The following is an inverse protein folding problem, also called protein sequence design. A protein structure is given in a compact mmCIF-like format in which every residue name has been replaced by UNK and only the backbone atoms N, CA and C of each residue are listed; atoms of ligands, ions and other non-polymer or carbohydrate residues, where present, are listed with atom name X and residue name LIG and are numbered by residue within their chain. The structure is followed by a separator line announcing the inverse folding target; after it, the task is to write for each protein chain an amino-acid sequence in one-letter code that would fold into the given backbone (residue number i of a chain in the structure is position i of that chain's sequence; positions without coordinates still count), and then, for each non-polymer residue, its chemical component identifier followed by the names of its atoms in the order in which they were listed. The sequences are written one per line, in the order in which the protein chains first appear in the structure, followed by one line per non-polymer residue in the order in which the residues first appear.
data_IF_036636858487
#
_entry.id   IF_036636858487
#
_cell.length_a   1.000
_cell.length_b   1.000
_cell.length_c   1.000
_cell.angle_alpha   90.00
_cell.angle_beta   90.00
_cell.angle_gamma   90.00
#
_symmetry.space_group_name_H-M   'P 1'
#
loop_
_entity.id
_entity.type
_entity.pdbx_description
1 polymer ?
#
# COMPACT_ATOMS: atom_id res chain seq x y z
N UNK A 1 -14.10 4.39 -13.08
CA UNK A 1 -14.81 4.47 -11.46
C UNK A 1 -15.82 5.32 -11.32
N UNK A 2 -16.75 5.73 -10.58
CA UNK A 2 -17.99 6.82 -10.70
C UNK A 2 -17.29 7.91 -10.07
N UNK A 3 -17.03 8.98 -10.52
CA UNK A 3 -17.38 10.17 -9.18
C UNK A 3 -17.39 10.11 -8.57
N UNK A 4 -18.61 10.09 -7.93
CA UNK A 4 -18.79 9.99 -6.83
C UNK A 4 -17.78 8.57 -5.23
N UNK A 5 -17.77 8.00 -5.68
CA UNK A 5 -16.61 7.40 -4.75
C UNK A 5 -15.48 7.87 -4.33
N UNK A 6 -16.07 7.66 -2.70
CA UNK A 6 -14.87 8.44 -2.02
C UNK A 6 -13.48 8.14 -2.32
N UNK A 7 -13.16 7.00 -3.06
CA UNK A 7 -12.11 6.50 -3.75
C UNK A 7 -11.42 7.22 -4.75
N UNK A 8 -12.66 7.92 -5.38
CA UNK A 8 -12.14 8.21 -6.27
C UNK A 8 -10.79 9.88 -6.11
N UNK A 9 -11.39 10.15 -4.91
CA UNK A 9 -11.00 12.09 -4.91
C UNK A 9 -9.57 12.07 -4.33
N UNK A 10 -9.38 11.03 -3.21
CA UNK A 10 -7.63 10.73 -3.12
C UNK A 10 -6.86 10.32 -4.42
N UNK A 11 -7.52 10.02 -5.43
CA UNK A 11 -7.05 9.73 -7.09
C UNK A 11 -6.67 10.95 -8.15
N UNK A 12 -7.74 11.92 -7.96
CA UNK A 12 -7.12 13.38 -8.37
C UNK A 12 -6.45 13.99 -8.46
N UNK A 13 -5.11 13.89 -7.40
CA UNK A 13 -4.62 14.68 -7.05
C UNK A 13 -3.16 13.81 -7.43
N UNK A 14 -3.41 12.08 -8.61
CA UNK A 14 -1.97 11.94 -9.70
C UNK A 14 -2.19 11.91 -10.71
N UNK A 15 -1.88 13.68 -11.27
CA UNK A 15 -1.77 14.07 -12.32
C UNK A 15 -0.76 13.84 -12.89
N UNK A 16 0.01 13.53 -14.56
CA UNK A 16 1.03 13.42 -15.19
C UNK A 16 2.26 14.13 -14.35
N UNK A 17 1.56 15.81 -14.24
CA UNK A 17 2.34 16.58 -13.64
C UNK A 17 3.29 15.94 -12.53
N UNK A 18 2.43 15.63 -11.27
CA UNK A 18 2.82 15.51 -10.04
C UNK A 18 3.61 13.77 -10.02
N UNK A 19 3.19 12.83 -10.99
CA UNK A 19 4.17 12.15 -11.29
C UNK A 19 5.35 12.08 -11.71
N UNK A 20 5.49 13.12 -12.68
CA UNK A 20 6.85 13.41 -12.84
C UNK A 20 7.84 13.56 -12.04
N UNK A 21 7.43 15.06 -10.99
CA UNK A 21 8.25 15.21 -9.82
C UNK A 21 8.15 14.76 -8.42
N UNK A 22 7.46 13.51 -8.31
CA UNK A 22 6.48 12.78 -7.35
C UNK A 22 7.81 12.10 -6.51
N UNK A 23 9.08 11.34 -7.22
CA UNK A 23 10.34 11.03 -7.15
C UNK A 23 11.12 11.60 -6.16
N UNK A 24 11.28 12.94 -6.97
CA UNK A 24 11.96 14.14 -5.98
C UNK A 24 11.20 14.84 -5.07
N UNK A 25 10.23 14.70 -5.04
CA UNK A 25 9.04 15.78 -4.30
C UNK A 25 9.08 14.29 -2.92
N UNK A 26 8.37 13.11 -2.91
CA UNK A 26 7.65 12.55 -2.03
C UNK A 26 9.07 11.41 -1.27
N UNK A 27 9.47 10.88 -2.27
CA UNK A 27 10.29 10.04 -2.27
C UNK A 27 11.90 10.81 -1.22
N UNK A 28 12.50 12.17 -2.10
CA UNK A 28 13.18 12.81 -1.86
C UNK A 28 13.04 13.82 -0.52
N UNK A 29 12.09 14.74 -0.57
CA UNK A 29 12.10 15.83 -0.12
C UNK A 29 10.94 15.49 0.97
N UNK A 30 10.16 14.88 1.21
CA UNK A 30 9.11 14.54 1.70
C UNK A 30 9.69 13.35 2.96
N UNK A 31 10.14 12.53 2.43
CA UNK A 31 10.69 11.19 2.94
C UNK A 31 11.64 11.58 3.98
N UNK A 32 12.37 12.48 3.74
CA UNK A 32 13.51 12.70 4.77
C UNK A 32 12.91 13.45 5.93
N UNK A 33 12.05 14.92 5.33
CA UNK A 33 11.71 16.02 6.33
C UNK A 33 11.22 16.30 7.08
N UNK A 34 10.26 15.59 6.32
CA UNK A 34 8.52 15.27 6.81
C UNK A 34 8.30 13.85 7.49
N UNK A 35 8.82 13.12 6.72
CA UNK A 35 7.88 11.77 7.56
C UNK A 35 9.46 10.97 8.56
N UNK A 36 10.80 11.68 8.28
CA UNK A 36 12.10 11.05 9.00
C UNK A 36 12.12 9.48 8.63
N UNK A 37 11.77 9.06 7.39
CA UNK A 37 11.78 7.83 6.79
C UNK A 37 13.32 7.88 5.32
N UNK A 38 14.01 7.41 5.73
CA UNK A 38 15.04 7.30 4.49
C UNK A 38 14.79 6.44 3.26
N UNK A 39 14.45 6.50 2.34
CA UNK A 39 14.23 6.04 1.14
C UNK A 39 14.80 5.14 0.92
N UNK A 40 16.15 4.84 1.33
CA UNK A 40 17.21 3.94 1.16
C UNK A 40 16.28 2.05 2.04
N UNK A 41 16.12 2.46 2.71
CA UNK A 41 15.65 1.64 3.66
C UNK A 41 14.16 0.79 3.11
N UNK A 42 13.44 1.67 2.56
CA UNK A 42 12.32 1.20 1.82
C UNK A 42 12.69 0.34 0.53
N UNK A 43 14.08 1.09 0.20
CA UNK A 43 13.92 0.36 -1.48
C UNK A 43 14.80 -1.08 -1.05
N UNK A 44 16.07 -0.78 0.59
CA UNK A 44 16.71 -2.30 0.78
C UNK A 44 15.22 -3.06 1.04
N UNK A 45 14.01 -2.85 1.90
CA UNK A 45 13.23 -3.56 2.38
C UNK A 45 12.64 -4.70 0.85
N UNK A 46 12.39 -3.67 -0.53
CA UNK A 46 11.81 -3.92 -1.20
C UNK A 46 12.62 -4.94 -2.18
N UNK A 47 14.09 -4.94 -2.13
CA UNK A 47 15.08 -5.76 -2.30
C UNK A 47 15.42 -7.25 -1.70
N UNK A 48 15.11 -7.23 -0.60
CA UNK A 48 14.75 -8.28 0.37
C UNK A 48 13.58 -9.07 0.16
N UNK A 49 12.31 -8.56 -0.44
CA UNK A 49 11.05 -8.99 -0.15
C UNK A 49 10.28 -9.82 -1.21
N UNK A 50 11.30 -9.46 -2.26
CA UNK A 50 10.75 -9.58 -4.12
C UNK A 50 11.03 -11.12 -3.89
N UNK A 51 9.70 -11.77 -4.12
CA UNK A 51 9.78 -13.11 -4.55
C UNK A 51 9.39 -13.01 -6.66
N UNK A 52 9.59 -14.06 -6.99
CA UNK A 52 9.51 -14.26 -8.79
C UNK A 52 8.13 -13.65 -9.32
N UNK A 53 6.87 -13.66 -8.70
CA UNK A 53 5.72 -13.69 -9.18
C UNK A 53 4.93 -12.63 -8.19
N UNK A 54 5.35 -11.06 -8.41
CA UNK A 54 5.13 -10.32 -7.79
C UNK A 54 3.91 -9.18 -8.11
N UNK A 55 2.96 -8.61 -7.05
CA UNK A 55 1.91 -8.12 -7.52
C UNK A 55 1.74 -6.86 -6.03
N UNK A 56 2.21 -5.52 -6.94
CA UNK A 56 2.49 -4.44 -6.68
C UNK A 56 0.94 -3.74 -6.86
N UNK A 57 0.30 -3.49 -5.05
CA UNK A 57 -0.63 -2.74 -5.35
C UNK A 57 -0.78 -1.04 -4.74
N UNK A 58 -0.87 -0.13 -5.90
CA UNK A 58 -0.61 0.94 -5.87
C UNK A 58 0.80 1.53 -5.70
N UNK A 59 1.20 1.16 -7.55
CA UNK A 59 2.33 0.82 -7.38
C UNK A 59 3.08 2.66 -7.28
N UNK A 60 2.26 3.43 -7.66
CA UNK A 60 2.75 5.29 -7.86
C UNK A 60 3.79 5.36 -9.27
N UNK A 61 4.56 5.71 -8.90
CA UNK A 61 5.95 5.90 -10.40
C UNK A 61 6.41 4.99 -10.35
N UNK A 62 6.12 3.83 -9.65
CA UNK A 62 7.16 2.39 -9.84
C UNK A 62 8.90 2.27 -9.65
N UNK A 63 9.27 3.50 -9.58
CA UNK A 63 10.49 3.93 -8.64
C UNK A 63 11.00 2.97 -7.64
N UNK A 64 10.53 2.50 -6.51
CA UNK A 64 11.24 1.60 -5.86
C UNK A 64 11.06 0.20 -6.31
N UNK A 65 9.75 -0.32 -7.40
CA UNK A 65 10.25 -1.75 -8.32
C UNK A 65 11.07 -1.66 -9.33
N UNK A 66 11.69 -0.42 -9.75
CA UNK A 66 12.65 -0.04 -11.27
C UNK A 66 14.32 -0.25 -10.28
N UNK A 67 14.39 0.36 -8.99
CA UNK A 67 15.56 0.19 -8.62
C UNK A 67 16.10 -0.99 -7.84
N UNK A 68 14.51 -1.84 -7.42
CA UNK A 68 15.16 -2.99 -6.19
C UNK A 68 14.82 -4.31 -7.12
N UNK A 69 14.04 -4.05 -7.99
CA UNK A 69 13.36 -5.88 -8.40
C UNK A 69 14.74 -6.26 -9.35
N UNK A 70 14.39 -7.73 -9.09
CA UNK A 70 15.23 -8.59 -10.32
C UNK A 70 14.85 -8.60 -11.42
N UNK A 71 15.72 -8.88 -12.32
CA UNK A 71 15.65 -9.00 -13.73
C UNK A 71 14.57 -10.02 -14.22
N UNK A 72 14.67 -10.91 -13.36
CA UNK A 72 13.76 -12.00 -13.76
C UNK A 72 12.25 -12.41 -13.34
N UNK A 73 11.73 -11.14 -12.44
CA UNK A 73 10.23 -11.52 -11.92
C UNK A 73 9.35 -11.15 -13.28
N UNK A 74 8.32 -11.91 -12.99
CA UNK A 74 7.24 -11.70 -13.10
C UNK A 74 6.12 -10.42 -12.81
N UNK A 75 6.02 -9.10 -12.85
CA UNK A 75 4.99 -8.34 -12.12
C UNK A 75 3.40 -8.43 -12.98
N UNK A 76 2.90 -8.10 -11.88
CA UNK A 76 1.46 -7.47 -12.25
C UNK A 76 1.48 -6.07 -11.54
N UNK A 77 0.85 -5.10 -11.49
CA UNK A 77 0.38 -3.87 -11.44
C UNK A 77 -0.77 -3.44 -11.02
N UNK A 78 -1.40 -3.29 -9.72
CA UNK A 78 -2.89 -3.10 -9.72
C UNK A 78 -3.27 -1.35 -9.00
N UNK A 79 -3.72 -1.11 -9.68
CA UNK A 79 -3.98 0.52 -9.53
C UNK A 79 -5.59 0.95 -9.88
N UNK A 80 -6.41 1.84 -9.14
CA UNK A 80 -7.79 2.10 -9.67
C UNK A 80 -7.86 3.20 -10.72
N UNK A 81 -6.33 3.50 -11.10
CA UNK A 81 -6.35 4.96 -11.92
C UNK A 81 -5.44 4.00 -13.15
N UNK A 82 -6.05 4.26 -14.20
CA UNK A 82 -5.50 3.98 -15.89
C UNK A 82 -4.21 4.72 -15.97
N UNK A 83 -3.97 5.75 -15.21
CA UNK A 83 -2.89 6.92 -15.76
C UNK A 83 -1.70 6.43 -14.82
N UNK A 84 -1.68 6.22 -13.86
CA UNK A 84 -1.07 5.52 -12.85
C UNK A 84 -0.23 4.23 -13.78
N UNK A 85 -0.83 3.42 -13.81
CA UNK A 85 -0.68 1.86 -14.84
C UNK A 85 0.30 2.58 -15.41
N UNK A 86 -0.50 3.00 -16.61
CA UNK A 86 0.59 3.42 -18.13
C UNK A 86 1.52 4.24 -18.17
N UNK A 87 1.78 4.90 -17.12
CA UNK A 87 2.98 5.69 -16.24
C UNK A 87 3.53 4.31 -16.00
N UNK A 88 3.63 3.67 -14.68
CA UNK A 88 4.46 2.45 -14.33
C UNK A 88 4.90 1.99 -15.67
N UNK A 89 3.81 1.03 -16.35
CA UNK A 89 4.25 0.75 -17.59
C UNK A 89 5.43 1.14 -18.45
N UNK A 90 5.42 2.21 -18.22
CA UNK A 90 6.56 2.71 -19.02
C UNK A 90 8.04 2.92 -18.68
N UNK A 91 8.28 3.09 -17.12
CA UNK A 91 9.23 2.61 -16.47
C UNK A 91 9.53 1.40 -16.15
N UNK A 92 8.75 0.27 -16.28
CA UNK A 92 9.42 -0.89 -16.25
C UNK A 92 8.76 -1.67 -17.06
N UNK A 93 9.18 -1.13 -18.52
CA UNK A 93 9.26 -1.51 -19.41
C UNK A 93 9.46 -2.76 -19.87
N UNK A 94 10.76 -3.29 -19.09
CA UNK A 94 11.66 -4.34 -19.41
C UNK A 94 10.91 -5.74 -18.73
N UNK A 95 10.05 -5.13 -18.01
CA UNK A 95 9.66 -6.60 -17.15
C UNK A 95 8.38 -6.81 -18.06
N UNK A 96 7.72 -6.07 -18.86
CA UNK A 96 6.56 -6.35 -19.84
C UNK A 96 4.93 -6.54 -18.38
N UNK A 97 5.10 -5.86 -17.39
CA UNK A 97 4.13 -5.80 -16.42
C UNK A 97 2.68 -6.38 -17.12
N UNK A 98 1.99 -7.23 -16.17
CA UNK A 98 0.43 -7.28 -16.14
C UNK A 98 -0.31 -5.90 -16.07
N UNK A 99 -1.11 -5.66 -16.12
CA UNK A 99 -1.84 -4.33 -15.99
C UNK A 99 -3.09 -4.85 -15.38
N UNK A 100 -3.53 -4.23 -13.33
CA UNK A 100 -4.58 -4.11 -13.51
C UNK A 100 -5.17 -3.32 -12.67
N UNK A 101 -6.61 -2.71 -13.89
CA UNK A 101 -7.44 -1.47 -13.27
C UNK A 101 -8.54 -2.18 -12.17
N UNK A 102 -7.92 -2.14 -10.95
CA UNK A 102 -8.85 -1.98 -10.01
C UNK A 102 -8.74 -1.75 -8.54
N UNK A 103 -10.07 -1.65 -7.78
CA UNK A 103 -9.88 -1.56 -6.35
C UNK A 103 -9.03 -2.11 -5.16
N UNK A 104 -8.45 -2.53 -4.55
CA UNK A 104 -8.15 -2.85 -3.49
C UNK A 104 -9.03 -3.31 -2.57
N UNK A 105 -10.50 -2.35 -2.27
CA UNK A 105 -11.46 -2.78 -1.46
C UNK A 105 -12.05 -3.52 -2.06
N UNK A 106 -12.18 -4.22 -3.49
CA UNK A 106 -13.05 -4.93 -3.92
C UNK A 106 -12.42 -6.09 -3.89
N UNK A 107 -12.84 -7.93 -4.24
CA UNK A 107 -12.28 -8.92 -4.66
C UNK A 107 -11.09 -8.51 -5.64
N UNK A 108 -9.95 -9.13 -5.73
CA UNK A 108 -8.83 -8.76 -6.56
C UNK A 108 -9.05 -9.29 -8.23
N UNK A 109 -9.25 -8.94 -9.00
CA UNK A 109 -9.51 -9.80 -10.43
C UNK A 109 -7.85 -10.05 -10.87
N UNK A 110 -7.08 -10.83 -10.07
CA UNK A 110 -5.96 -11.40 -10.17
C UNK A 110 -5.83 -12.99 -9.88
N UNK A 111 -4.95 -13.64 -10.95
CA UNK A 111 -4.90 -14.83 -10.56
C UNK A 111 -3.52 -15.30 -9.56
N UNK A 112 -4.10 -15.70 -8.26
CA UNK A 112 -2.53 -16.06 -7.59
C UNK A 112 -2.20 -17.05 -7.87
N UNK A 113 -1.19 -18.13 -6.94
CA UNK A 113 -0.46 -17.27 -6.00
C UNK A 113 0.43 -16.62 -6.49
N UNK A 114 0.89 -15.01 -5.27
CA UNK A 114 2.00 -14.64 -5.69
C UNK A 114 2.83 -14.86 -4.72
N UNK A 115 4.21 -14.93 -5.15
CA UNK A 115 5.70 -15.30 -3.78
C UNK A 115 5.44 -14.24 -3.34
N UNK A 116 5.30 -12.41 -3.59
CA UNK A 116 5.07 -11.32 -2.75
C UNK A 116 4.12 -10.38 -3.36
N UNK A 117 3.79 -9.67 -3.10
CA UNK A 117 2.78 -8.54 -2.59
C UNK A 117 2.95 -7.57 -2.19
N UNK A 118 3.49 -6.25 -2.74
CA UNK A 118 3.39 -4.83 -1.78
C UNK A 118 2.03 -4.13 -2.03
N UNK A 119 2.01 -3.71 -1.04
CA UNK A 119 0.91 -2.66 -0.28
C UNK A 119 1.59 -1.37 0.20
N UNK A 120 2.37 -0.09 -0.44
CA UNK A 120 3.36 0.41 -0.23
C UNK A 120 2.57 2.34 -0.40
N UNK A 121 2.64 3.05 0.82
CA UNK A 121 1.88 4.32 0.73
C UNK A 121 0.21 4.49 0.33
N UNK A 122 -0.32 2.92 0.46
CA UNK A 122 -1.89 3.14 0.22
C UNK A 122 -2.70 3.43 1.06
N UNK A 123 -2.71 2.56 2.42
CA UNK A 123 -3.28 2.60 3.26
C UNK A 123 -3.90 3.76 3.44
N UNK A 124 -3.07 5.01 3.51
CA UNK A 124 -3.37 6.29 4.12
C UNK A 124 -4.24 7.37 3.25
N UNK A 125 -4.51 6.54 1.84
CA UNK A 125 -5.29 7.11 1.15
C UNK A 125 -6.52 6.52 1.11
N UNK A 126 -6.46 5.14 1.52
CA UNK A 126 -7.56 4.33 1.87
C UNK A 126 -9.00 5.30 2.24
N UNK A 127 -10.30 5.22 1.94
CA UNK A 127 -11.51 6.09 2.89
C UNK A 127 -11.37 5.01 3.95
N UNK A 128 -12.00 6.06 5.18
CA UNK A 128 -12.35 5.04 6.47
C UNK A 128 -11.33 4.99 7.31
N UNK A 129 -11.83 4.46 8.55
CA UNK A 129 -11.13 4.29 9.65
C UNK A 129 -10.04 2.80 9.09
N UNK A 130 -9.21 2.46 9.98
CA UNK A 130 -8.61 1.70 9.67
C UNK A 130 -8.92 0.21 9.74
N UNK A 131 -10.14 -0.22 10.35
CA UNK A 131 -10.97 -1.37 10.50
C UNK A 131 -11.29 -1.71 9.01
N UNK A 132 -12.17 -0.58 8.00
CA UNK A 132 -12.48 -0.85 7.32
C UNK A 132 -11.31 -1.14 5.99
N UNK A 133 -10.15 -0.17 6.32
CA UNK A 133 -8.79 -0.68 5.55
C UNK A 133 -8.33 -2.21 5.25
N UNK A 134 -8.46 -3.05 6.71
CA UNK A 134 -8.55 -4.15 6.68
C UNK A 134 -8.94 -5.15 5.38
N UNK A 135 -9.96 -4.81 4.72
CA UNK A 135 -10.47 -5.28 3.77
C UNK A 135 -9.73 -5.55 2.48
N UNK A 136 -8.42 -4.31 2.31
CA UNK A 136 -7.47 -4.50 1.58
C UNK A 136 -6.44 -5.55 1.76
N UNK A 137 -6.23 -5.55 2.85
CA UNK A 137 -5.08 -6.63 3.50
C UNK A 137 -5.80 -8.22 3.30
N UNK A 138 -6.58 -8.51 3.67
CA UNK A 138 -7.53 -9.64 3.19
C UNK A 138 -7.80 -10.16 1.76
N UNK A 139 -8.15 -8.64 1.30
CA UNK A 139 -8.10 -9.14 -0.46
C UNK A 139 -6.52 -9.60 -0.58
N UNK A 140 -4.95 -9.01 -0.87
CA UNK A 140 -3.96 -9.30 -0.64
C UNK A 140 -3.68 -10.58 -0.28
N UNK A 141 -4.29 -11.23 1.05
CA UNK A 141 -3.61 -12.13 1.79
C UNK A 141 -4.39 -13.39 0.94
N UNK A 142 -5.57 -13.32 -0.11
CA UNK A 142 -6.14 -14.32 -0.22
C UNK A 142 -5.83 -14.60 -1.48
N UNK A 143 -4.66 -14.03 -2.21
CA UNK A 143 -3.70 -13.89 -3.62
C UNK A 143 -2.14 -14.15 -3.12
N UNK A 144 -2.17 -14.44 -2.12
CA UNK A 144 -0.74 -14.57 -1.95
C UNK A 144 -0.62 -16.35 -1.67
N UNK A 145 0.36 -16.77 -1.42
CA UNK A 145 0.87 -17.77 -1.66
C UNK A 145 1.64 -18.17 -0.27
N UNK A 146 1.12 -19.80 0.52
CA UNK A 146 1.13 -19.50 1.58
C UNK A 146 2.76 -19.88 2.25
N UNK A 147 3.77 -19.62 1.30
CA UNK A 147 5.11 -19.11 1.96
C UNK A 147 5.13 -17.74 1.39
N UNK A 148 4.72 -17.03 0.87
CA UNK A 148 4.70 -15.70 0.44
C UNK A 148 4.91 -14.59 1.62
N UNK A 149 5.12 -13.26 1.20
CA UNK A 149 5.31 -12.45 1.61
C UNK A 149 4.72 -11.02 1.21
N UNK A 150 3.72 -10.83 2.46
CA UNK A 150 3.23 -9.19 2.13
C UNK A 150 3.57 -7.85 3.10
N UNK A 151 4.09 -7.11 2.30
CA UNK A 151 4.82 -5.59 3.08
C UNK A 151 4.46 -4.88 2.35
N UNK A 152 4.74 -3.82 3.35
CA UNK A 152 4.46 -2.73 2.85
C UNK A 152 4.79 -1.54 3.84
N UNK A 153 4.40 -0.14 3.69
CA UNK A 153 4.20 0.66 4.67
C UNK A 153 3.14 1.81 4.42
N UNK A 154 2.90 2.77 5.86
CA UNK A 154 1.70 3.49 5.45
C UNK A 154 2.13 4.80 6.78
N UNK A 155 1.77 5.97 6.34
CA UNK A 155 1.89 6.97 7.28
C UNK A 155 0.64 7.03 8.33
N UNK A 156 1.15 6.95 9.54
CA UNK A 156 0.12 6.57 10.74
C UNK A 156 -0.44 8.12 10.66
N UNK A 157 -1.82 8.09 11.91
CA UNK A 157 -2.34 9.42 11.93
C UNK A 157 -1.51 10.00 13.14
N UNK A 158 -1.63 11.11 13.48
CA UNK A 158 -1.47 12.12 14.25
C UNK A 158 -1.01 11.73 15.78
N UNK A 159 0.02 11.61 16.04
CA UNK A 159 0.45 11.13 17.15
C UNK A 159 1.67 12.03 17.94
N UNK A 160 2.35 11.35 19.50
CA UNK A 160 3.43 12.40 19.73
C UNK A 160 4.67 12.19 19.23
N UNK A 161 4.76 11.27 18.43
CA UNK A 161 5.89 11.25 17.13
C UNK A 161 6.54 11.95 16.40
N UNK A 162 5.21 12.53 15.66
CA UNK A 162 5.22 13.50 14.47
C UNK A 162 5.63 14.62 14.70
N UNK A 163 6.75 15.29 13.57
CA UNK A 163 7.19 16.54 13.82
C UNK A 163 6.01 17.26 13.64
N UNK A 164 6.30 18.94 13.90
CA UNK A 164 5.53 19.91 13.91
C UNK A 164 4.99 20.03 12.24
N UNK A 165 5.98 19.87 11.48
CA UNK A 165 6.07 20.65 9.72
C UNK A 165 4.76 18.90 9.35
N UNK A 166 5.11 17.83 9.67
CA UNK A 166 4.48 16.58 9.61
C UNK A 166 3.11 16.84 9.73
N UNK A 167 2.49 16.98 11.29
CA UNK A 167 1.07 17.60 12.06
C UNK A 167 0.54 18.30 10.79
N UNK A 168 1.10 19.17 10.45
CA UNK A 168 0.40 20.69 9.45
C UNK A 168 0.30 20.20 8.27
N UNK A 169 1.57 19.51 7.67
CA UNK A 169 1.48 18.80 6.19
C UNK A 169 0.35 17.34 6.01
N UNK A 170 0.22 16.61 7.41
CA UNK A 170 -0.95 15.42 7.83
C UNK A 170 -2.38 16.28 7.38
N UNK A 171 -2.36 17.33 8.73
CA UNK A 171 -3.60 18.07 8.64
C UNK A 171 -4.44 18.40 7.11
N UNK A 172 -3.60 19.32 6.40
CA UNK A 172 -3.86 19.94 4.85
C UNK A 172 -3.95 19.19 4.21
N UNK A 173 -3.64 17.95 4.08
CA UNK A 173 -3.46 17.11 2.63
C UNK A 173 -4.74 15.87 3.23
N UNK A 174 -5.24 15.48 4.87
CA UNK A 174 -6.75 15.05 4.90
C UNK A 174 -7.54 15.91 4.23
N UNK A 175 -7.81 17.22 4.86
CA UNK A 175 -8.17 18.36 5.04
C UNK A 175 -8.58 18.20 3.00
N UNK A 176 -8.04 18.55 2.44
CA UNK A 176 -8.29 18.10 0.60
C UNK A 176 -8.23 16.76 0.44
N UNK A 177 -8.97 15.54 1.02
CA UNK A 177 -9.08 14.47 0.41
C UNK A 177 -7.82 13.44 -0.13
N UNK A 178 -7.10 13.97 0.11
CA UNK A 178 -5.37 13.31 -0.34
C UNK A 178 -5.22 12.08 0.61
N UNK A 179 -5.54 12.11 1.93
CA UNK A 179 -5.23 11.48 2.93
C UNK A 179 -7.02 11.07 4.08
N UNK A 180 -6.78 9.94 4.28
CA UNK A 180 -7.68 9.67 5.39
C UNK A 180 -7.65 8.56 6.51
N UNK A 181 -6.56 9.23 7.45
CA UNK A 181 -5.67 8.17 8.23
C UNK A 181 -5.06 9.30 9.30
N UNK A 182 -5.65 10.19 9.62
CA UNK A 182 -5.97 11.33 11.22
C UNK A 182 -5.99 9.98 12.21
N UNK A 183 -7.06 8.76 12.06
CA UNK A 183 -7.65 8.25 13.35
C UNK A 183 -5.91 6.84 13.38
N UNK A 184 -5.96 6.91 12.33
CA UNK A 184 -4.88 5.44 12.31
C UNK A 184 -3.88 5.05 13.31
N UNK A 185 -4.14 4.39 13.90
CA UNK A 185 -2.63 4.20 14.85
C UNK A 185 -1.98 2.73 14.40
N UNK A 186 -0.66 2.76 15.20
CA UNK A 186 -0.26 1.58 14.85
C UNK A 186 -0.84 0.07 15.62
N UNK A 187 -1.38 0.15 16.54
CA UNK A 187 -2.66 -1.05 17.61
C UNK A 187 -3.52 -1.13 16.43
N UNK A 188 -4.31 -0.47 15.44
CA UNK A 188 -4.99 -0.93 14.76
C UNK A 188 -4.24 -1.91 13.58
N UNK A 189 -3.46 -0.76 13.10
CA UNK A 189 -2.82 -1.46 11.68
C UNK A 189 -2.58 -3.34 12.13
N UNK A 190 -1.23 -3.51 13.68
CA UNK A 190 -0.96 -4.45 14.04
C UNK A 190 -2.72 -5.43 13.97
N UNK A 191 -3.55 -5.10 14.43
CA UNK A 191 -4.89 -5.52 15.01
C UNK A 191 -5.32 -6.27 13.11
N UNK A 192 -5.26 -5.67 12.45
CA UNK A 192 -6.02 -6.02 10.99
C UNK A 192 -5.39 -7.01 10.36
N UNK A 193 -3.35 -6.26 10.23
CA UNK A 193 -2.52 -7.38 10.09
C UNK A 193 -2.87 -9.01 10.83
N UNK A 194 -2.53 -9.18 12.13
CA UNK A 194 -2.75 -10.05 12.84
C UNK A 194 -3.87 -10.85 12.46
N UNK A 195 -5.25 -10.07 11.78
CA UNK A 195 -6.36 -10.74 11.46
C UNK A 195 -6.35 -11.59 10.06
N UNK A 196 -5.51 -10.92 9.79
CA UNK A 196 -5.45 -12.50 8.09
C UNK A 196 -4.19 -13.00 8.20
N UNK A 197 -3.11 -12.30 9.09
CA UNK A 197 -1.76 -13.22 8.95
C UNK A 197 -1.55 -14.08 9.56
N UNK A 198 -0.55 -14.85 10.53
CA UNK A 198 -0.10 -15.45 11.59
C UNK A 198 1.04 -14.92 12.49
N UNK A 199 1.86 -13.90 11.20
CA UNK A 199 3.56 -13.98 11.21
C UNK A 199 3.49 -12.64 10.67
N UNK A 200 3.64 -11.58 11.45
CA UNK A 200 3.74 -10.03 11.54
C UNK A 200 4.45 -9.22 12.26
N UNK A 201 5.43 -8.51 11.72
CA UNK A 201 6.57 -7.98 11.62
C UNK A 201 6.29 -6.22 11.56
N UNK A 202 6.07 -5.79 12.56
CA UNK A 202 5.86 -3.92 12.45
C UNK A 202 6.31 -2.91 13.09
N UNK A 203 7.26 -1.92 11.97
CA UNK A 203 8.40 -1.06 12.77
C UNK A 203 8.36 0.16 12.44
N UNK A 204 8.09 1.10 13.50
CA UNK A 204 7.83 2.23 13.21
C UNK A 204 9.15 2.94 12.95
N UNK A 205 9.24 3.81 11.82
CA UNK A 205 10.27 4.85 11.57
C UNK A 205 10.00 6.25 11.28
N UNK A 206 10.13 7.28 12.30
CA UNK A 206 9.34 8.37 12.10
C UNK A 206 8.05 8.09 12.36
N UNK A 207 7.50 9.18 11.22
CA UNK A 207 5.63 8.91 10.52
C UNK A 207 5.64 7.42 10.18
N UNK A 208 5.91 6.83 9.39
CA UNK A 208 5.67 5.42 8.97
C UNK A 208 5.72 4.31 9.49
N UNK A 209 4.61 3.55 9.25
CA UNK A 209 4.41 2.35 9.49
C UNK A 209 5.10 1.42 8.90
N UNK A 210 5.56 0.47 8.45
CA UNK A 210 6.35 -0.74 7.76
C UNK A 210 6.41 -1.89 8.31
N UNK A 211 5.75 -2.48 7.33
CA UNK A 211 5.24 -4.20 8.09
C UNK A 211 5.48 -4.87 7.06
N UNK A 212 5.84 -6.05 7.57
CA UNK A 212 6.03 -7.66 6.93
C UNK A 212 5.34 -8.63 7.52
N UNK A 213 4.72 -9.19 6.58
CA UNK A 213 3.70 -10.62 6.98
C UNK A 213 3.96 -11.38 6.03
N UNK A 214 3.26 -12.67 6.90
CA UNK A 214 3.79 -14.11 6.20
C UNK A 214 2.65 -15.21 7.01
N UNK A 215 2.79 -16.20 6.15
CA UNK A 215 1.17 -17.38 6.59
C UNK A 215 -0.33 -16.78 6.84
N UNK A 216 -0.14 -16.82 5.49
CA UNK A 216 -1.30 -15.86 5.10
C UNK A 216 -2.59 -16.80 6.19
N UNK A 217 -3.77 -16.50 6.98
CA UNK A 217 -4.60 -17.24 7.35
C UNK A 217 -6.08 -17.29 6.76
N UNK A 218 -5.96 -18.75 6.24
CA UNK A 218 -7.39 -19.23 5.99
C UNK A 218 -8.44 -18.99 6.49
N UNK A 219 -8.71 -17.92 7.50
CA UNK A 219 -10.13 -17.38 8.36
C UNK A 219 -10.73 -16.66 7.02
N UNK A 220 -12.21 -17.97 6.92
CA UNK A 220 -13.40 -17.66 5.94
C UNK A 220 -13.31 -15.96 6.30
N UNK A 221 -13.53 -15.27 5.20
CA UNK A 221 -13.72 -13.81 5.25
C UNK A 221 -15.24 -13.69 6.44
N UNK A 222 -14.57 -12.87 7.64
CA UNK A 222 -16.21 -12.26 8.28
C UNK A 222 -17.01 -12.28 7.77
N UNK A 223 -18.19 -12.50 7.71
CA UNK A 223 -19.88 -12.24 7.26
C UNK A 223 -19.61 -10.47 7.08
N UNK A 224 -20.29 -9.90 6.35
CA UNK A 224 -20.56 -8.72 6.53
C UNK A 224 -21.78 -7.74 7.30
N UNK A 225 -22.48 -9.03 7.46
CA UNK A 225 -23.62 -8.64 8.81
C UNK A 225 -23.38 -9.00 10.32
N UNK A 226 -21.74 -9.06 11.02
CA UNK A 226 -21.82 -9.11 12.46
C UNK A 226 -22.48 -10.34 12.73
N UNK A 227 -23.04 -11.41 12.49
CA UNK A 227 -23.69 -12.71 12.65
C UNK A 227 -22.43 -13.45 13.50
N UNK A 228 -22.06 -13.79 14.73
CA UNK A 228 -21.96 -14.65 14.82
C UNK A 228 -21.85 -16.37 13.93
N UNK A 229 -20.78 -17.26 13.75
CA UNK A 229 -20.99 -18.40 12.99
C UNK A 229 -21.17 -19.33 14.00
N UNK A 230 -22.44 -19.54 13.61
CA UNK A 230 -23.17 -21.07 14.29
C UNK A 230 -22.22 -22.04 14.45
N UNK A 231 -21.37 -22.85 15.45
CA UNK A 231 -20.58 -24.11 15.48
C UNK A 231 -21.72 -25.32 15.12
#
# INVERSE_FOLDING_TARGET
MDPSDPAYKGQKSYGPALLAVYDWWVLGFMARRVWQSPTPSIIERYRRLFGHRHLDIGPGSGYCIDVAAPEDMELTLLDPNRHVLDHCAKRLSRFKPALVEADVLKPLPVQGPFDSIALSFVLHCLPGPMEAKGTAIENAASVLDSEGVFFGGTVLGIDETHSSPARVFLKAVNRQGGFDNLGDTREDLETILSGSFDDVELDVVGSLALFTARKPSHRQPRPADGRPIDC
#
